data_IF_076431868767
#
_entry.id   IF_076431868767
#
_cell.length_a   1.000
_cell.length_b   1.000
_cell.length_c   1.000
_cell.angle_alpha   90.00
_cell.angle_beta   90.00
_cell.angle_gamma   90.00
#
_symmetry.space_group_name_H-M   'P 1'
#
loop_
_entity.id
_entity.type
_entity.pdbx_description
1 polymer ?
#
# COMPACT_ATOMS: atom_id res chain seq x y z
N UNK A 1 -54.62 -118.73 -39.22
CA UNK A 1 -55.25 -117.76 -38.17
C UNK A 1 -53.62 -117.51 -37.55
N UNK A 2 -53.36 -118.26 -36.62
CA UNK A 2 -51.94 -118.36 -35.91
C UNK A 2 -50.62 -117.48 -36.68
N UNK A 3 -49.96 -117.78 -37.99
CA UNK A 3 -49.17 -117.26 -38.53
C UNK A 3 -49.36 -115.82 -38.70
N UNK A 4 -50.61 -114.91 -39.35
CA UNK A 4 -50.97 -114.07 -39.06
C UNK A 4 -50.86 -112.57 -38.01
N UNK A 5 -51.07 -113.45 -37.14
CA UNK A 5 -51.00 -112.62 -35.87
C UNK A 5 -48.98 -112.63 -34.86
N UNK A 6 -48.77 -113.44 -35.31
CA UNK A 6 -47.07 -113.67 -35.01
C UNK A 6 -46.38 -112.24 -35.95
N UNK A 7 -46.50 -112.45 -37.71
CA UNK A 7 -45.97 -111.84 -38.01
C UNK A 7 -46.72 -110.39 -37.69
N UNK A 8 -47.58 -109.43 -37.51
CA UNK A 8 -48.15 -108.63 -36.90
C UNK A 8 -47.57 -107.97 -35.77
N UNK A 9 -47.38 -108.80 -34.41
CA UNK A 9 -46.36 -108.65 -33.27
C UNK A 9 -45.08 -108.27 -33.73
N UNK A 10 -44.58 -109.16 -34.83
CA UNK A 10 -42.95 -108.69 -35.10
C UNK A 10 -42.99 -107.11 -35.52
N UNK A 11 -43.71 -106.72 -36.51
CA UNK A 11 -43.77 -105.63 -37.54
C UNK A 11 -44.35 -104.17 -36.06
N UNK A 12 -45.22 -104.69 -35.06
CA UNK A 12 -45.24 -103.36 -34.12
C UNK A 12 -44.44 -103.68 -33.00
N UNK A 13 -43.36 -104.39 -32.78
CA UNK A 13 -41.79 -104.31 -31.59
C UNK A 13 -40.76 -103.82 -32.73
N UNK A 14 -40.93 -103.93 -33.54
CA UNK A 14 -39.92 -103.29 -34.65
C UNK A 14 -40.37 -101.52 -34.62
N UNK A 15 -41.82 -101.48 -35.37
CA UNK A 15 -41.77 -99.95 -35.38
C UNK A 15 -42.01 -99.17 -33.16
N UNK A 16 -42.00 -99.77 -32.20
CA UNK A 16 -41.75 -99.46 -31.19
C UNK A 16 -40.29 -99.09 -31.03
N UNK A 17 -38.93 -100.05 -31.32
CA UNK A 17 -38.33 -100.02 -32.11
C UNK A 17 -37.24 -98.56 -32.16
N UNK A 18 -37.97 -98.35 -33.87
CA UNK A 18 -37.89 -97.15 -34.29
C UNK A 18 -38.04 -96.29 -33.18
N UNK A 19 -39.10 -95.99 -33.34
CA UNK A 19 -40.05 -95.42 -32.20
C UNK A 19 -39.03 -94.55 -31.33
N UNK A 20 -38.71 -95.47 -30.12
CA UNK A 20 -37.71 -95.45 -28.96
C UNK A 20 -36.22 -94.50 -29.58
N UNK A 21 -36.02 -95.12 -30.64
CA UNK A 21 -34.45 -94.87 -31.21
C UNK A 21 -34.19 -93.43 -31.56
N UNK A 22 -35.70 -93.15 -32.20
CA UNK A 22 -35.93 -91.71 -32.58
C UNK A 22 -35.95 -90.87 -31.33
N UNK A 23 -36.87 -91.15 -30.70
CA UNK A 23 -36.57 -90.15 -29.41
C UNK A 23 -35.41 -90.58 -28.32
N UNK A 24 -34.75 -91.42 -28.38
CA UNK A 24 -33.49 -91.30 -27.80
C UNK A 24 -32.42 -90.23 -28.58
N UNK A 25 -32.32 -90.78 -29.70
CA UNK A 25 -31.39 -89.28 -30.80
C UNK A 25 -32.15 -88.09 -30.16
N UNK A 26 -33.13 -87.52 -30.49
CA UNK A 26 -33.48 -86.91 -29.70
C UNK A 26 -33.80 -85.94 -28.53
N UNK A 27 -33.59 -86.81 -27.71
CA UNK A 27 -33.02 -86.21 -26.26
C UNK A 27 -31.52 -86.63 -26.20
N UNK A 28 -31.09 -87.02 -26.53
CA UNK A 28 -29.20 -86.65 -27.07
C UNK A 28 -28.69 -85.88 -27.70
N UNK A 29 -29.22 -85.37 -28.77
CA UNK A 29 -29.11 -83.71 -29.15
C UNK A 29 -29.85 -82.89 -28.52
N UNK A 30 -30.79 -83.31 -28.01
CA UNK A 30 -31.20 -81.70 -27.01
C UNK A 30 -30.23 -81.68 -25.72
N UNK A 31 -29.52 -82.48 -24.81
CA UNK A 31 -28.57 -82.90 -24.12
C UNK A 31 -27.28 -82.14 -24.61
N UNK A 32 -26.96 -82.53 -25.69
CA UNK A 32 -25.49 -81.71 -26.28
C UNK A 32 -25.66 -80.36 -26.87
N UNK A 33 -27.40 -79.69 -27.41
CA UNK A 33 -27.56 -78.04 -27.27
C UNK A 33 -27.69 -77.25 -26.18
N UNK A 34 -28.07 -78.24 -25.51
CA UNK A 34 -28.24 -77.78 -24.05
C UNK A 34 -26.81 -77.39 -23.31
N UNK A 35 -25.94 -78.50 -23.39
CA UNK A 35 -24.67 -78.31 -22.91
C UNK A 35 -23.42 -77.46 -23.21
N UNK A 36 -23.89 -77.11 -25.10
CA UNK A 36 -23.26 -76.18 -25.30
C UNK A 36 -23.44 -75.34 -25.15
N UNK A 37 -24.47 -74.77 -25.10
CA UNK A 37 -25.15 -73.35 -24.83
C UNK A 37 -25.42 -72.37 -23.45
N UNK A 38 -25.17 -73.58 -22.58
CA UNK A 38 -24.47 -73.39 -21.00
C UNK A 38 -23.71 -71.92 -20.91
N UNK A 39 -22.61 -71.63 -21.34
CA UNK A 39 -21.77 -70.46 -21.63
C UNK A 39 -22.67 -69.55 -21.81
N UNK A 40 -22.96 -69.20 -22.81
CA UNK A 40 -23.79 -67.58 -22.99
C UNK A 40 -24.93 -67.26 -22.21
N UNK A 41 -25.50 -68.49 -21.56
CA UNK A 41 -26.40 -67.75 -20.41
C UNK A 41 -25.02 -67.19 -19.18
N UNK A 42 -24.37 -68.04 -19.05
CA UNK A 42 -23.49 -67.50 -17.89
C UNK A 42 -22.68 -65.83 -18.45
N UNK A 43 -22.49 -65.87 -19.96
CA UNK A 43 -21.94 -64.15 -19.99
C UNK A 43 -23.11 -63.19 -20.49
N UNK A 44 -24.37 -63.92 -20.63
CA UNK A 44 -25.16 -62.90 -20.28
C UNK A 44 -25.48 -62.93 -18.89
N UNK A 45 -25.77 -63.39 -17.70
CA UNK A 45 -25.99 -63.11 -16.55
C UNK A 45 -24.80 -61.72 -16.23
N UNK A 46 -23.45 -62.32 -16.46
CA UNK A 46 -22.05 -61.57 -15.83
C UNK A 46 -22.25 -59.96 -16.60
N UNK A 47 -22.96 -59.99 -18.38
CA UNK A 47 -23.26 -58.71 -18.62
C UNK A 47 -24.04 -57.72 -17.60
N UNK A 48 -25.09 -58.89 -17.59
CA UNK A 48 -26.57 -58.35 -16.74
C UNK A 48 -25.99 -57.92 -15.37
N UNK A 49 -25.00 -58.47 -14.51
CA UNK A 49 -24.56 -58.30 -13.38
C UNK A 49 -23.98 -56.70 -13.43
N UNK A 50 -22.99 -56.43 -14.72
CA UNK A 50 -22.26 -55.17 -14.96
C UNK A 50 -23.06 -54.33 -15.31
N UNK A 51 -23.66 -54.20 -16.18
CA UNK A 51 -24.90 -53.07 -16.33
C UNK A 51 -25.50 -52.63 -15.13
N UNK A 52 -25.46 -53.38 -14.01
CA UNK A 52 -26.66 -53.34 -12.89
C UNK A 52 -25.79 -52.33 -12.19
N UNK A 53 -24.35 -52.57 -12.21
CA UNK A 53 -23.23 -51.99 -11.31
C UNK A 53 -22.88 -53.22 -10.21
N UNK A 54 -23.02 -54.19 -10.09
CA UNK A 54 -23.24 -55.41 -9.22
C UNK A 54 -21.91 -56.50 -10.00
N UNK A 55 -21.43 -56.14 -11.12
CA UNK A 55 -20.72 -57.20 -12.40
C UNK A 55 -19.42 -57.36 -11.62
N UNK A 56 -18.56 -58.26 -11.22
CA UNK A 56 -17.30 -58.60 -11.40
C UNK A 56 -16.64 -58.53 -12.32
N UNK A 57 -16.16 -57.43 -12.87
CA UNK A 57 -14.94 -57.30 -13.68
C UNK A 57 -13.67 -58.12 -13.30
N UNK A 58 -13.60 -58.53 -12.18
CA UNK A 58 -12.26 -59.75 -12.24
C UNK A 58 -12.52 -61.22 -12.68
N UNK A 59 -13.41 -61.44 -12.40
CA UNK A 59 -14.21 -63.01 -13.23
C UNK A 59 -13.97 -62.59 -14.67
N UNK A 60 -13.45 -63.85 -15.14
CA UNK A 60 -13.00 -64.37 -16.70
C UNK A 60 -14.07 -65.76 -16.58
N UNK A 61 -14.22 -65.85 -18.38
CA UNK A 61 -14.70 -66.82 -18.64
C UNK A 61 -13.62 -67.79 -19.75
N UNK A 62 -14.16 -69.42 -18.85
CA UNK A 62 -13.20 -70.48 -19.79
C UNK A 62 -13.26 -70.32 -21.33
N UNK A 63 -11.97 -69.80 -21.26
CA UNK A 63 -11.72 -70.56 -23.04
C UNK A 63 -11.01 -71.83 -23.09
N UNK A 64 -11.63 -72.80 -22.88
CA UNK A 64 -11.78 -74.08 -23.63
C UNK A 64 -11.78 -74.50 -24.96
N UNK A 65 -12.46 -73.91 -25.61
CA UNK A 65 -13.15 -74.10 -26.76
C UNK A 65 -13.02 -73.58 -27.89
N UNK A 66 -12.73 -74.25 -29.03
CA UNK A 66 -12.02 -73.45 -29.95
C UNK A 66 -13.27 -73.18 -31.36
N UNK A 67 -14.19 -73.33 -30.79
CA UNK A 67 -15.85 -72.55 -31.75
C UNK A 67 -15.94 -71.47 -31.56
N UNK A 68 -17.29 -70.40 -32.19
CA UNK A 68 -17.45 -69.33 -31.80
C UNK A 68 -17.45 -69.06 -30.43
N UNK A 69 -18.16 -70.23 -29.62
CA UNK A 69 -18.37 -69.75 -28.16
C UNK A 69 -17.24 -69.57 -27.66
N UNK A 70 -16.38 -69.99 -28.09
CA UNK A 70 -14.70 -69.89 -27.40
C UNK A 70 -14.43 -68.31 -28.11
N UNK A 71 -14.57 -68.33 -28.73
CA UNK A 71 -13.84 -66.54 -29.67
C UNK A 71 -14.37 -65.68 -29.05
N UNK A 72 -16.09 -65.93 -28.56
CA UNK A 72 -16.48 -65.06 -27.95
C UNK A 72 -16.34 -64.71 -26.66
N UNK A 73 -16.25 -66.04 -25.92
CA UNK A 73 -15.40 -65.57 -24.38
C UNK A 73 -14.58 -65.11 -24.56
N UNK A 74 -13.07 -65.29 -25.86
CA UNK A 74 -11.75 -64.26 -25.76
C UNK A 74 -12.09 -63.26 -25.35
N UNK A 75 -13.33 -61.91 -26.53
CA UNK A 75 -13.76 -60.89 -27.13
C UNK A 75 -14.32 -60.82 -25.85
N UNK A 76 -15.07 -61.26 -24.93
CA UNK A 76 -15.73 -60.83 -23.28
C UNK A 76 -15.05 -60.59 -22.59
N UNK A 77 -13.70 -61.62 -21.96
CA UNK A 77 -12.61 -61.09 -21.26
C UNK A 77 -11.57 -59.76 -21.66
N UNK A 78 -11.64 -59.72 -23.52
CA UNK A 78 -10.77 -58.38 -23.89
C UNK A 78 -11.60 -56.88 -23.25
N UNK A 79 -12.89 -57.36 -23.55
CA UNK A 79 -14.50 -56.14 -22.94
C UNK A 79 -14.03 -56.36 -21.43
N UNK A 80 -14.06 -57.10 -20.36
CA UNK A 80 -13.69 -56.85 -19.21
C UNK A 80 -12.20 -56.02 -18.82
N UNK A 81 -11.38 -56.30 -19.61
CA UNK A 81 -9.75 -55.63 -18.87
C UNK A 81 -10.15 -54.16 -19.86
N UNK A 82 -10.64 -53.77 -20.70
CA UNK A 82 -10.96 -52.45 -21.43
C UNK A 82 -11.73 -51.81 -20.42
N UNK A 83 -12.73 -52.09 -20.11
CA UNK A 83 -13.47 -51.67 -18.61
C UNK A 83 -13.18 -51.56 -17.76
N UNK A 84 -12.69 -52.44 -17.23
CA UNK A 84 -11.35 -52.41 -15.91
C UNK A 84 -10.02 -51.15 -15.68
N UNK A 85 -9.62 -51.12 -17.21
CA UNK A 85 -8.68 -50.19 -17.34
C UNK A 85 -9.57 -48.58 -17.36
N UNK A 86 -10.35 -48.58 -18.33
CA UNK A 86 -11.27 -47.51 -17.61
C UNK A 86 -11.63 -46.81 -16.75
N UNK A 87 -12.44 -47.90 -15.45
CA UNK A 87 -12.80 -47.66 -14.29
C UNK A 87 -11.32 -47.20 -13.36
N UNK A 88 -10.15 -47.78 -13.58
CA UNK A 88 -8.93 -47.73 -12.79
C UNK A 88 -8.87 -45.97 -13.68
N UNK A 89 -8.78 -45.62 -14.82
CA UNK A 89 -8.22 -44.40 -14.67
C UNK A 89 -9.58 -43.29 -14.43
N UNK A 90 -10.45 -43.48 -14.61
CA UNK A 90 -12.01 -42.76 -14.01
C UNK A 90 -11.49 -42.41 -12.66
N UNK A 91 -11.11 -43.42 -11.57
CA UNK A 91 -11.09 -43.49 -10.27
C UNK A 91 -9.51 -42.75 -10.29
N UNK A 92 -8.40 -42.54 -10.84
CA UNK A 92 -7.36 -41.91 -10.56
C UNK A 92 -7.68 -40.33 -10.76
N UNK A 93 -8.08 -39.87 -11.85
CA UNK A 93 -8.72 -38.51 -12.18
C UNK A 93 -9.68 -38.00 -11.30
N UNK A 94 -10.70 -38.96 -10.59
CA UNK A 94 -11.77 -37.81 -10.42
C UNK A 94 -10.67 -38.27 -8.35
N UNK A 95 -9.61 -38.89 -8.11
CA UNK A 95 -8.50 -38.75 -7.09
C UNK A 95 -7.61 -37.51 -7.40
N UNK A 96 -7.56 -37.37 -8.69
CA UNK A 96 -6.66 -36.29 -9.17
C UNK A 96 -7.64 -34.72 -8.87
N UNK A 97 -8.43 -34.99 -9.55
CA UNK A 97 -9.98 -33.83 -9.50
C UNK A 97 -10.02 -33.25 -7.82
N UNK A 98 -9.83 -34.22 -6.91
CA UNK A 98 -10.04 -34.20 -5.91
C UNK A 98 -9.06 -33.47 -4.84
N UNK A 99 -7.42 -33.40 -5.22
CA UNK A 99 -6.58 -32.90 -4.70
C UNK A 99 -5.92 -32.15 -5.40
N UNK A 100 -6.85 -31.60 -6.63
CA UNK A 100 -6.74 -30.09 -7.46
C UNK A 100 -7.84 -29.02 -6.57
N UNK A 101 -8.66 -29.81 -5.97
CA UNK A 101 -9.62 -28.86 -5.46
C UNK A 101 -9.40 -28.67 -3.64
N UNK A 102 -8.88 -29.39 -3.15
CA UNK A 102 -8.23 -29.23 -2.10
C UNK A 102 -6.73 -28.10 -1.70
N UNK A 103 -6.23 -28.13 -3.45
CA UNK A 103 -4.91 -27.56 -3.14
C UNK A 103 -6.39 -25.68 -3.53
N UNK A 104 -6.92 -25.88 -4.28
CA UNK A 104 -7.68 -24.96 -4.60
C UNK A 104 -8.69 -24.49 -3.75
N UNK A 105 -9.29 -25.03 -2.33
CA UNK A 105 -9.49 -24.74 -0.87
C UNK A 105 -8.43 -23.72 -0.31
N UNK A 106 -7.19 -24.41 -0.34
CA UNK A 106 -6.37 -23.81 0.51
C UNK A 106 -6.27 -22.40 -0.02
N UNK A 107 -5.72 -22.42 -1.22
CA UNK A 107 -4.96 -21.07 -2.27
C UNK A 107 -6.09 -20.01 -1.84
N UNK A 108 -7.32 -20.26 -2.22
CA UNK A 108 -8.73 -19.35 -2.02
C UNK A 108 -8.85 -19.05 -0.45
N UNK A 109 -8.26 -19.85 0.77
CA UNK A 109 -7.88 -19.39 1.84
C UNK A 109 -6.66 -18.33 2.13
N UNK A 110 -6.09 -18.93 1.35
CA UNK A 110 -4.51 -17.66 1.57
C UNK A 110 -5.01 -16.47 0.72
N UNK A 111 -5.58 -16.38 0.13
CA UNK A 111 -6.14 -15.08 -0.89
C UNK A 111 -6.89 -14.34 -0.61
N UNK A 112 -8.27 -14.68 0.28
CA UNK A 112 -9.37 -14.61 1.47
C UNK A 112 -8.70 -13.60 2.59
N UNK A 113 -7.23 -14.78 3.17
CA UNK A 113 -6.50 -13.88 4.07
C UNK A 113 -5.61 -12.22 3.45
N UNK A 114 -4.97 -12.52 2.76
CA UNK A 114 -4.26 -11.38 1.86
C UNK A 114 -5.17 -10.45 1.50
N UNK A 115 -6.46 -10.65 1.27
CA UNK A 115 -7.24 -9.21 0.82
C UNK A 115 -7.39 -8.75 2.35
N UNK A 116 -7.84 -9.57 3.13
CA UNK A 116 -8.07 -9.00 4.53
C UNK A 116 -6.99 -8.03 5.10
N UNK A 117 -5.45 -8.63 4.72
CA UNK A 117 -4.62 -7.81 4.97
C UNK A 117 -4.52 -6.52 4.23
N UNK A 118 -5.13 -6.62 2.77
CA UNK A 118 -4.85 -5.56 2.10
C UNK A 118 -6.37 -4.60 2.53
N UNK A 119 -7.21 -4.88 3.08
CA UNK A 119 -8.47 -4.07 3.37
C UNK A 119 -7.61 -3.02 4.55
N UNK A 120 -6.85 -3.77 5.61
CA UNK A 120 -6.86 -3.23 6.53
C UNK A 120 -5.54 -2.29 6.39
N UNK A 121 -5.04 -2.38 5.59
CA UNK A 121 -3.40 -1.54 5.07
C UNK A 121 -4.18 -0.54 4.03
N UNK A 122 -5.50 -0.44 3.65
CA UNK A 122 -5.72 0.83 3.12
C UNK A 122 -6.84 1.62 3.86
N UNK A 123 -7.01 0.95 4.94
CA UNK A 123 -7.53 1.99 6.05
C UNK A 123 -6.81 2.87 6.80
N UNK A 124 -5.18 1.92 7.06
CA UNK A 124 -4.71 3.07 7.71
C UNK A 124 -4.04 3.28 6.94
N UNK A 125 -3.78 3.73 5.71
CA UNK A 125 -2.95 4.82 5.14
C UNK A 125 -4.54 5.30 4.79
N UNK A 126 -5.55 5.56 4.80
CA UNK A 126 -6.73 6.38 4.53
C UNK A 126 -6.93 7.24 6.22
N UNK A 127 -6.11 6.92 6.83
CA UNK A 127 -5.82 7.63 8.56
C UNK A 127 -4.53 8.41 8.52
N UNK A 128 -3.85 7.25 7.87
CA UNK A 128 -2.36 8.70 7.81
C UNK A 128 -2.91 9.55 6.49
N UNK A 129 -3.30 9.75 5.59
CA UNK A 129 -3.64 10.65 4.87
C UNK A 129 -4.96 11.81 5.55
N UNK A 130 -5.42 11.07 6.21
CA UNK A 130 -6.21 12.37 7.51
C UNK A 130 -5.14 13.07 8.35
N UNK A 131 -4.01 11.89 9.08
CA UNK A 131 -3.46 13.04 9.58
C UNK A 131 -2.53 14.22 8.80
N UNK A 132 -2.08 13.28 7.87
CA UNK A 132 -1.16 14.19 6.79
C UNK A 132 -1.63 15.58 6.15
N UNK A 133 -3.42 15.42 5.90
CA UNK A 133 -3.94 16.68 5.67
C UNK A 133 -4.23 17.83 6.80
N UNK A 134 -4.29 17.41 8.04
CA UNK A 134 -4.40 17.84 9.12
C UNK A 134 -2.91 18.39 9.69
N UNK A 135 -1.93 18.32 9.80
CA UNK A 135 -0.40 18.36 10.02
C UNK A 135 -0.33 19.31 8.05
N UNK A 136 -0.92 19.06 7.15
CA UNK A 136 -0.89 19.96 6.11
C UNK A 136 -1.53 21.79 6.11
N UNK A 137 -2.36 21.84 7.03
CA UNK A 137 -3.43 22.31 7.29
C UNK A 137 -3.12 23.49 8.48
N UNK A 138 -2.47 23.07 9.64
CA UNK A 138 -1.48 23.31 10.39
C UNK A 138 -0.27 24.41 9.84
N UNK A 139 0.58 23.63 9.06
CA UNK A 139 1.32 24.58 8.49
C UNK A 139 1.37 25.18 7.74
N UNK A 140 0.11 25.20 7.05
CA UNK A 140 -0.18 26.70 5.79
C UNK A 140 -0.63 27.95 7.37
N UNK A 141 -1.03 27.37 8.16
CA UNK A 141 -1.59 28.48 9.32
C UNK A 141 -0.25 28.54 9.78
N UNK A 142 0.67 28.17 10.29
CA UNK A 142 2.11 29.00 10.48
C UNK A 142 2.50 29.55 9.19
N UNK A 143 2.45 28.94 8.24
CA UNK A 143 3.17 29.98 7.11
C UNK A 143 2.60 31.60 6.70
N UNK A 144 0.99 31.09 7.46
CA UNK A 144 0.25 32.05 7.20
C UNK A 144 0.63 33.59 8.37
N UNK A 145 1.24 32.98 9.35
CA UNK A 145 1.46 33.79 10.89
C UNK A 145 3.21 33.97 10.50
N UNK A 146 3.67 33.64 9.94
CA UNK A 146 5.49 33.86 9.69
C UNK A 146 5.03 34.92 8.51
N UNK A 147 4.47 35.02 7.56
CA UNK A 147 4.05 36.00 6.68
C UNK A 147 3.37 37.40 6.74
N UNK A 148 2.48 37.02 8.18
CA UNK A 148 1.84 38.31 8.72
C UNK A 148 3.12 39.06 9.94
N UNK A 149 4.17 37.99 10.61
CA UNK A 149 5.16 38.70 10.97
C UNK A 149 6.30 39.33 10.06
N UNK A 150 6.32 38.78 9.15
CA UNK A 150 7.66 39.60 7.76
C UNK A 150 6.91 41.03 7.74
N UNK A 151 5.40 40.75 6.95
CA UNK A 151 5.06 42.27 7.05
C UNK A 151 5.11 43.12 8.47
N UNK A 152 4.99 42.79 9.76
CA UNK A 152 5.11 43.80 10.52
C UNK A 152 6.47 44.08 11.03
N UNK A 153 7.52 42.98 10.70
CA UNK A 153 9.18 43.60 10.36
C UNK A 153 9.21 44.79 9.69
N UNK A 154 8.94 44.53 8.76
CA UNK A 154 8.93 45.53 7.48
C UNK A 154 8.45 46.88 7.91
N UNK A 155 7.15 46.93 7.98
CA UNK A 155 6.41 47.99 8.89
C UNK A 155 7.65 48.76 10.30
N UNK A 156 8.01 48.02 11.19
CA UNK A 156 8.65 48.51 11.97
C UNK A 156 10.11 48.97 11.76
N UNK A 157 10.66 48.44 10.44
CA UNK A 157 11.78 48.75 9.96
C UNK A 157 12.16 49.88 8.65
N UNK A 158 10.75 50.29 8.51
CA UNK A 158 10.47 51.69 7.92
C UNK A 158 10.08 52.92 8.91
N UNK A 159 9.46 52.37 9.91
CA UNK A 159 9.63 53.37 11.19
C UNK A 159 10.86 53.68 11.74
N UNK A 160 11.11 52.78 11.90
CA UNK A 160 12.78 52.96 12.59
C UNK A 160 14.00 53.95 11.59
N UNK A 161 13.93 53.68 10.01
CA UNK A 161 14.16 53.95 9.41
C UNK A 161 14.05 55.80 9.17
N UNK A 162 12.73 56.15 9.59
CA UNK A 162 12.42 57.66 9.32
C UNK A 162 12.59 58.04 10.83
N UNK A 163 12.27 57.28 11.86
CA UNK A 163 12.84 58.10 12.95
C UNK A 163 14.66 58.34 13.21
N UNK A 164 15.42 57.49 12.66
CA UNK A 164 16.91 57.80 12.64
C UNK A 164 16.98 58.60 11.52
N UNK A 165 16.04 58.81 10.29
CA UNK A 165 16.48 60.28 9.39
C UNK A 165 16.03 61.21 10.20
N UNK A 166 14.75 61.16 11.21
CA UNK A 166 14.20 63.03 11.95
C UNK A 166 15.51 63.04 12.80
N UNK A 167 16.35 61.85 13.68
CA UNK A 167 17.17 62.01 14.59
C UNK A 167 18.35 62.79 13.74
N UNK A 168 18.93 62.43 12.88
CA UNK A 168 19.95 63.01 12.22
C UNK A 168 19.86 64.33 11.84
N UNK A 169 18.51 64.61 11.10
CA UNK A 169 18.38 66.06 11.14
C UNK A 169 18.36 66.67 12.09
N UNK A 170 17.46 66.48 13.60
CA UNK A 170 18.01 66.98 14.72
C UNK A 170 18.76 67.04 15.17
N UNK A 171 19.54 66.19 15.03
CA UNK A 171 21.24 66.14 15.63
C UNK A 171 21.98 67.50 14.73
N UNK A 172 21.98 67.73 13.17
CA UNK A 172 22.05 68.52 12.69
C UNK A 172 22.14 70.20 12.64
N UNK A 173 20.43 70.42 13.10
CA UNK A 173 19.85 71.62 13.81
C UNK A 173 20.61 71.82 15.16
N UNK A 174 21.18 70.94 16.16
CA UNK A 174 21.80 71.10 17.33
C UNK A 174 23.35 71.56 16.90
N UNK A 175 23.94 70.79 15.94
CA UNK A 175 25.17 71.39 16.30
C UNK A 175 25.16 72.86 15.16
N UNK A 176 23.99 73.13 14.58
CA UNK A 176 24.14 74.67 14.21
C UNK A 176 24.05 75.85 15.24
N UNK A 177 22.88 75.07 16.34
CA UNK A 177 22.77 75.78 17.85
C UNK A 177 24.23 75.76 18.14
N UNK A 178 24.70 75.01 18.22
CA UNK A 178 25.87 75.08 19.18
C UNK A 178 26.64 76.02 18.60
N UNK A 179 27.18 75.84 17.36
CA UNK A 179 27.66 76.64 16.47
C UNK A 179 27.80 78.20 16.31
N UNK A 180 26.15 78.63 16.79
CA UNK A 180 25.87 79.98 17.00
C UNK A 180 26.28 80.29 18.37
N UNK A 181 26.27 79.53 19.34
CA UNK A 181 26.24 79.74 20.73
C UNK A 181 27.90 80.16 21.06
N UNK A 182 28.54 79.25 20.20
CA UNK A 182 30.10 79.43 19.92
C UNK A 182 30.42 80.85 19.65
N UNK A 183 30.45 80.93 18.65
CA UNK A 183 30.51 82.53 18.07
C UNK A 183 29.86 83.70 19.14
N UNK A 184 28.37 83.55 19.36
CA UNK A 184 27.83 84.64 20.68
C UNK A 184 29.07 84.28 21.82
N UNK A 185 29.24 83.39 22.40
CA UNK A 185 30.64 83.36 23.01
C UNK A 185 31.87 83.84 23.02
N UNK A 186 32.41 83.98 21.61
CA UNK A 186 33.02 84.82 21.21
C UNK A 186 33.44 86.01 21.06
N UNK A 187 32.07 86.47 20.49
CA UNK A 187 31.58 88.21 21.16
C UNK A 187 31.63 88.34 22.42
N UNK A 188 30.70 87.76 22.92
CA UNK A 188 30.85 88.06 24.46
C UNK A 188 32.50 88.08 25.08
N UNK A 189 33.49 87.47 24.86
CA UNK A 189 34.54 87.42 25.28
C UNK A 189 35.60 89.00 24.74
N UNK A 190 34.94 88.76 23.46
CA UNK A 190 35.65 90.51 23.07
C UNK A 190 35.18 91.58 23.35
N UNK A 191 34.12 91.57 23.80
CA UNK A 191 33.23 92.99 24.72
C UNK A 191 33.55 93.08 25.67
N UNK A 192 33.80 91.84 26.51
CA UNK A 192 34.37 91.99 28.33
C UNK A 192 35.72 92.17 28.05
N UNK A 193 36.89 92.00 26.93
CA UNK A 193 37.94 92.46 27.07
C UNK A 193 38.06 94.07 26.98
N UNK A 194 36.70 94.28 25.65
CA UNK A 194 36.78 95.96 25.11
C UNK A 194 36.18 96.60 26.45
N UNK A 195 35.73 96.18 27.50
CA UNK A 195 35.20 96.69 29.31
C UNK A 195 36.04 96.46 29.60
N UNK A 196 37.03 95.73 30.23
CA UNK A 196 38.26 95.75 30.64
C UNK A 196 39.45 96.90 30.71
N UNK A 197 39.51 96.76 29.02
CA UNK A 197 40.40 97.60 28.42
C UNK A 197 39.96 99.19 29.05
N UNK A 198 38.92 99.47 28.72
CA UNK A 198 38.01 100.54 28.82
C UNK A 198 37.88 101.42 30.46
N UNK A 199 37.60 100.06 31.41
CA UNK A 199 38.03 100.58 32.66
C UNK A 199 39.29 100.94 32.79
N UNK A 200 40.66 100.18 32.80
CA UNK A 200 41.94 100.49 32.95
C UNK A 200 42.29 101.68 32.41
N UNK A 201 41.60 102.05 31.26
CA UNK A 201 42.00 103.32 30.45
C UNK A 201 41.20 104.41 31.57
N UNK A 202 39.28 104.38 31.88
CA UNK A 202 39.48 105.33 32.68
C UNK A 202 40.40 105.44 34.18
N UNK A 203 40.85 104.14 34.61
CA UNK A 203 41.65 104.07 36.16
C UNK A 203 42.95 105.08 35.51
N UNK A 204 43.45 105.04 34.44
CA UNK A 204 44.70 105.67 33.98
C UNK A 204 44.40 107.32 34.09
N UNK A 205 43.11 107.53 33.11
CA UNK A 205 42.92 108.87 33.51
C UNK A 205 42.59 109.80 34.60
N UNK A 206 41.55 108.91 35.73
CA UNK A 206 41.21 109.26 37.27
C UNK A 206 42.71 109.48 38.26
N UNK A 207 43.41 108.52 37.87
CA UNK A 207 44.82 108.64 38.26
C UNK A 207 45.26 110.00 38.01
N UNK A 208 45.40 110.27 36.49
CA UNK A 208 46.52 111.44 35.91
C UNK A 208 45.31 112.63 36.60
N UNK A 209 44.21 112.87 37.00
CA UNK A 209 43.42 113.63 36.87
C UNK A 209 43.53 113.87 39.16
N UNK A 210 43.78 112.99 39.56
CA UNK A 210 44.70 112.66 40.59
C UNK A 210 45.79 113.39 40.94
N UNK A 211 46.85 113.28 40.16
CA UNK A 211 48.31 113.80 40.09
C UNK A 211 47.86 115.35 39.71
N UNK A 212 46.78 115.88 39.05
CA UNK A 212 46.77 117.33 38.84
C UNK A 212 45.62 117.95 39.94
N UNK A 213 45.55 116.74 40.82
CA UNK A 213 44.82 117.51 42.46
C UNK A 213 45.57 117.48 43.25
N UNK A 214 47.10 116.82 42.87
CA UNK A 214 47.73 117.13 43.79
C UNK A 214 48.45 118.74 43.93
N UNK A 215 48.05 119.46 45.11
CA UNK A 215 49.02 120.52 45.16
C UNK A 215 50.22 120.53 44.61
N UNK A 216 50.97 121.62 43.73
CA UNK A 216 52.59 121.69 43.67
C UNK A 216 52.78 122.14 44.77
N UNK A 217 53.62 121.84 45.54
CA UNK A 217 54.20 122.46 46.65
C UNK A 217 55.88 122.83 46.20
N UNK A 218 55.67 123.67 45.20
CA UNK A 218 56.84 124.89 44.71
C UNK A 218 56.83 125.97 45.61
N UNK A 219 57.15 125.72 46.38
CA UNK A 219 58.05 127.25 47.19
C UNK A 219 57.98 128.36 47.39
N UNK A 220 57.11 128.88 47.96
CA UNK A 220 56.73 129.95 48.21
C UNK A 220 57.71 130.86 49.38
N UNK A 221 59.25 131.03 49.05
CA UNK A 221 60.01 131.42 50.16
C UNK A 221 60.39 133.06 49.85
N UNK A 222 59.38 133.66 50.30
CA UNK A 222 59.45 134.75 51.02
C UNK A 222 60.59 135.21 51.67
N UNK A 223 61.66 135.62 51.40
CA UNK A 223 62.87 136.17 51.97
C UNK A 223 63.14 137.75 52.09
N UNK A 224 62.52 138.48 53.08
CA UNK A 224 63.21 139.54 53.45
C UNK A 224 63.41 139.73 54.92
N UNK A 225 64.68 139.51 54.70
CA UNK A 225 65.08 139.98 56.08
C UNK A 225 66.75 140.93 56.21
N UNK A 226 66.26 142.05 56.06
CA UNK A 226 67.88 142.64 56.28
C UNK A 226 68.44 142.86 58.07
N UNK A 227 69.85 142.70 57.68
CA UNK A 227 70.78 143.06 58.39
C UNK A 227 72.15 142.72 57.74
#
# INVERSE_FOLDING_TARGET
MEKITESNLLRDNIMLMIGSGAVLYYIFQSLIVIRSLRPLDHMRNELVAISRGDGDLVSRLDVRRKDEIGQTAEAFNSLLDSFRTMVLNIQESASQVSASTDQLYTGSSEVRGASRQTSAIMEELAEGAERQLAVTESSMTHVKNMTAGVRQINMAALETAELSQGTHQLSFQGEQALTRTLQQMEQIQATTEQSAEAVRDLESKTAQIGMMGKPSLILLRVQVFWH
#
